data_IF_866745130397
#
_entry.id   IF_866745130397
#
_cell.length_a   1.000
_cell.length_b   1.000
_cell.length_c   1.000
_cell.angle_alpha   90.00
_cell.angle_beta   90.00
_cell.angle_gamma   90.00
#
_symmetry.space_group_name_H-M   'P 1'
#
loop_
_entity.id
_entity.type
_entity.pdbx_description
1 polymer ?
#
# COMPACT_ATOMS: atom_id res chain seq x y z
N UNK A 1 -21.10 4.99 -20.04
CA UNK A 1 -19.98 5.42 -20.08
C UNK A 1 -19.59 6.54 -21.35
N UNK A 2 -19.08 7.52 -21.32
CA UNK A 2 -18.68 8.57 -22.24
C UNK A 2 -18.11 7.52 -22.87
N UNK A 3 -17.43 8.40 -24.65
CA UNK A 3 -16.78 8.19 -25.24
C UNK A 3 -15.10 8.80 -24.72
N UNK A 4 -15.22 9.80 -24.39
CA UNK A 4 -13.81 10.69 -23.71
C UNK A 4 -13.34 10.02 -22.37
N UNK A 5 -14.53 9.54 -21.60
CA UNK A 5 -13.69 8.68 -20.28
C UNK A 5 -12.96 7.52 -20.68
N UNK A 6 -13.92 6.53 -21.44
CA UNK A 6 -12.70 5.18 -22.35
C UNK A 6 -11.93 5.55 -22.85
N UNK A 7 -11.52 6.74 -23.96
CA UNK A 7 -9.98 7.20 -24.09
C UNK A 7 -8.88 7.40 -22.95
N UNK A 8 -9.56 8.34 -22.09
CA UNK A 8 -9.40 8.73 -20.52
C UNK A 8 -8.33 7.80 -20.08
N UNK A 9 -9.23 6.77 -20.06
CA UNK A 9 -8.88 4.67 -19.10
C UNK A 9 -7.48 4.37 -20.12
N UNK A 10 -7.56 4.44 -21.44
CA UNK A 10 -6.79 3.52 -21.98
C UNK A 10 -5.27 4.00 -22.03
N UNK A 11 -5.58 5.87 -21.92
CA UNK A 11 -3.93 6.46 -21.90
C UNK A 11 -3.78 6.04 -20.38
N UNK A 12 -4.31 6.65 -19.65
CA UNK A 12 -3.67 6.31 -17.97
C UNK A 12 -3.20 4.82 -18.25
N UNK A 13 -4.03 3.84 -18.65
CA UNK A 13 -3.79 2.55 -18.84
C UNK A 13 -1.99 1.85 -19.49
N UNK A 14 -2.33 2.72 -20.60
CA UNK A 14 -0.80 2.71 -21.19
C UNK A 14 0.08 3.34 -20.62
N UNK A 15 0.12 4.60 -20.61
CA UNK A 15 1.13 5.39 -19.26
C UNK A 15 1.58 4.48 -18.03
N UNK A 16 0.43 4.18 -17.46
CA UNK A 16 0.68 3.19 -16.16
C UNK A 16 1.74 1.58 -17.00
N UNK A 17 1.33 1.11 -17.77
CA UNK A 17 2.17 0.03 -18.04
C UNK A 17 3.48 0.00 -18.48
N UNK A 18 3.57 1.81 -19.55
CA UNK A 18 4.89 2.03 -19.30
C UNK A 18 6.37 2.36 -17.99
N UNK A 19 5.34 2.94 -17.10
CA UNK A 19 5.94 3.38 -15.87
C UNK A 19 6.30 2.09 -14.68
N UNK A 20 5.24 0.64 -14.95
CA UNK A 20 6.04 -0.27 -14.76
C UNK A 20 6.69 -0.87 -14.74
N UNK A 21 7.57 -1.12 -16.34
CA UNK A 21 8.15 -1.35 -16.40
C UNK A 21 9.15 -0.72 -16.52
N UNK A 22 9.49 0.23 -15.85
CA UNK A 22 10.81 1.64 -15.69
C UNK A 22 11.01 1.16 -14.00
N UNK A 23 9.49 1.07 -13.40
CA UNK A 23 9.83 0.73 -11.91
C UNK A 23 10.40 -0.36 -11.75
N UNK A 24 9.69 -1.35 -12.39
CA UNK A 24 10.15 -2.66 -12.35
C UNK A 24 11.80 -2.49 -12.36
N UNK A 25 12.51 -2.40 -13.75
CA UNK A 25 13.70 -1.68 -13.57
C UNK A 25 14.81 -1.41 -12.61
N UNK A 26 13.80 0.08 -12.39
CA UNK A 26 14.22 1.03 -11.11
C UNK A 26 14.50 -0.20 -9.64
N UNK A 27 13.38 -0.67 -9.36
CA UNK A 27 13.29 -1.43 -8.62
C UNK A 27 14.06 -2.85 -8.31
N UNK A 28 14.32 -3.50 -9.33
CA UNK A 28 15.39 -4.45 -9.41
C UNK A 28 16.41 -4.17 -9.42
N UNK A 29 16.87 -2.91 -10.03
CA UNK A 29 18.11 -2.53 -9.77
C UNK A 29 19.02 -2.97 -11.52
N UNK A 30 18.96 -3.23 -12.06
CA UNK A 30 19.19 -4.07 -13.38
C UNK A 30 19.46 -3.16 -14.38
N UNK A 31 19.59 -1.46 -14.49
CA UNK A 31 19.57 -0.39 -15.21
C UNK A 31 21.50 -0.42 -15.82
N UNK A 32 21.91 -1.30 -16.57
CA UNK A 32 23.22 -0.64 -16.74
C UNK A 32 24.16 0.27 -16.54
N UNK A 33 24.62 0.61 -15.51
CA UNK A 33 25.28 2.07 -15.31
C UNK A 33 24.79 2.88 -14.26
N UNK A 34 23.46 2.38 -14.14
CA UNK A 34 22.57 3.68 -12.74
C UNK A 34 22.46 2.74 -11.61
N UNK A 35 23.41 3.56 -10.99
CA UNK A 35 23.11 3.49 -9.25
C UNK A 35 21.96 3.73 -8.59
N UNK A 36 21.25 3.39 -8.49
CA UNK A 36 19.25 3.92 -7.82
C UNK A 36 19.95 3.68 -6.42
N UNK A 37 19.65 4.59 -5.96
CA UNK A 37 19.61 4.46 -4.37
C UNK A 37 17.86 4.10 -3.71
N UNK A 38 17.96 3.58 -1.95
CA UNK A 38 16.70 2.90 -1.75
C UNK A 38 15.76 4.14 -1.67
N UNK A 39 15.96 5.31 -1.67
CA UNK A 39 14.69 6.48 -2.09
C UNK A 39 14.42 6.83 -3.19
N UNK A 40 15.37 6.44 -4.49
CA UNK A 40 14.75 6.08 -5.96
C UNK A 40 13.95 5.48 -6.09
N UNK A 41 13.93 4.23 -5.83
CA UNK A 41 13.31 2.98 -5.98
C UNK A 41 12.13 2.93 -4.68
N UNK A 42 12.17 3.29 -4.18
CA UNK A 42 10.79 3.64 -3.32
C UNK A 42 10.04 4.99 -3.53
N UNK A 43 10.42 6.06 -4.33
CA UNK A 43 9.68 6.90 -4.94
C UNK A 43 8.88 6.27 -6.19
N UNK A 44 9.74 5.77 -7.32
CA UNK A 44 9.13 5.14 -8.65
C UNK A 44 7.86 4.11 -7.85
N UNK A 45 8.15 3.34 -6.55
CA UNK A 45 7.08 2.45 -6.38
C UNK A 45 6.06 3.08 -5.89
N UNK A 46 5.94 4.41 -5.33
CA UNK A 46 4.89 5.20 -5.14
C UNK A 46 4.35 5.96 -6.38
N UNK A 47 4.85 6.42 -7.26
CA UNK A 47 3.91 7.02 -8.40
C UNK A 47 3.59 5.68 -9.19
N UNK A 48 4.23 4.49 -9.13
CA UNK A 48 3.19 3.47 -9.88
C UNK A 48 2.10 2.99 -8.94
N UNK A 49 1.89 2.78 -7.36
CA UNK A 49 0.89 2.55 -6.85
C UNK A 49 -0.36 3.98 -6.89
N UNK A 50 0.01 5.37 -6.97
CA UNK A 50 -0.89 6.26 -7.65
C UNK A 50 -1.58 6.35 -8.45
N UNK A 51 -0.79 5.64 -9.73
CA UNK A 51 -1.42 5.69 -10.90
C UNK A 51 -2.43 4.21 -11.30
N UNK A 52 -2.02 3.24 -10.36
CA UNK A 52 -2.49 1.92 -10.23
C UNK A 52 -3.93 2.63 -9.45
N UNK A 53 -3.99 3.25 -8.94
CA UNK A 53 -5.06 4.12 -7.98
C UNK A 53 -5.84 4.97 -8.87
N UNK A 54 -5.52 5.66 -9.99
CA UNK A 54 -6.12 6.72 -10.58
C UNK A 54 -6.88 5.80 -11.30
N UNK A 55 -6.37 5.07 -12.08
CA UNK A 55 -6.86 3.98 -12.99
C UNK A 55 -7.93 2.88 -12.75
N UNK A 56 -7.90 2.63 -11.40
CA UNK A 56 -9.26 1.90 -10.71
C UNK A 56 -10.25 2.82 -10.41
N UNK A 57 -9.98 4.00 -10.41
CA UNK A 57 -10.95 5.06 -9.65
C UNK A 57 -11.95 5.24 -10.71
N UNK A 58 -11.27 5.64 -12.15
CA UNK A 58 -12.12 5.98 -13.57
C UNK A 58 -12.45 4.78 -14.12
N UNK A 59 -12.51 3.46 -13.55
CA UNK A 59 -12.79 1.97 -14.08
C UNK A 59 -14.21 2.16 -13.63
N UNK A 60 -14.36 2.36 -12.04
CA UNK A 60 -15.05 2.21 -11.13
C UNK A 60 -15.70 3.55 -10.07
N UNK A 61 -16.40 4.19 -10.97
CA UNK A 61 -17.14 4.76 -10.53
C UNK A 61 -18.85 3.93 -9.57
N UNK A 62 -17.94 3.56 -8.14
CA UNK A 62 -19.16 2.99 -7.19
C UNK A 62 -19.84 4.18 -6.10
N UNK A 63 -21.18 4.04 -6.10
CA UNK A 63 -21.29 4.35 -5.25
C UNK A 63 -20.97 4.02 -3.91
N UNK A 64 -20.53 5.04 -2.74
CA UNK A 64 -19.91 4.20 -1.51
C UNK A 64 -20.88 3.52 -0.87
N UNK A 65 -21.37 1.75 -0.79
CA UNK A 65 -22.09 1.27 -0.28
C UNK A 65 -21.39 0.79 0.78
N UNK A 66 -21.75 1.28 1.92
CA UNK A 66 -21.22 -0.04 3.21
C UNK A 66 -21.51 -0.96 3.20
N UNK A 67 -20.71 -2.03 2.94
CA UNK A 67 -21.18 -3.35 2.94
C UNK A 67 -20.57 -3.59 4.34
N UNK A 68 -21.04 -4.27 5.25
CA UNK A 68 -21.00 -4.71 6.98
C UNK A 68 -20.35 -6.14 6.72
N UNK A 69 -19.82 -6.36 5.87
CA UNK A 69 -18.62 -7.60 5.93
C UNK A 69 -17.24 -7.24 6.45
N UNK A 70 -17.10 -7.25 8.12
CA UNK A 70 -16.06 -7.46 8.62
C UNK A 70 -14.64 -7.73 7.29
N UNK A 71 -14.21 -6.83 7.21
CA UNK A 71 -12.93 -7.93 6.56
C UNK A 71 -11.67 -7.54 7.47
N UNK A 72 -10.64 -8.82 6.85
CA UNK A 72 -10.11 -9.75 7.73
C UNK A 72 -9.43 -8.50 8.64
N UNK A 73 -8.80 -7.45 7.97
CA UNK A 73 -8.39 -6.24 8.64
C UNK A 73 -9.26 -5.40 9.72
N UNK A 74 -10.74 -5.87 9.65
CA UNK A 74 -11.32 -5.27 10.93
C UNK A 74 -11.14 -6.17 11.51
N UNK A 75 -11.06 -7.39 11.94
CA UNK A 75 -11.26 -8.62 12.74
C UNK A 75 -9.58 -8.72 13.48
N UNK A 76 -8.79 -7.78 12.33
CA UNK A 76 -7.17 -8.05 13.25
C UNK A 76 -7.10 -6.90 14.05
N UNK A 77 -7.76 -5.21 13.40
CA UNK A 77 -7.62 -4.40 13.80
C UNK A 77 -8.55 -3.99 15.13
N UNK A 78 -9.83 -4.71 15.29
CA UNK A 78 -10.38 -5.12 16.72
C UNK A 78 -9.38 -5.93 17.78
N UNK A 79 -8.63 -6.86 17.40
CA UNK A 79 -8.05 -7.43 18.47
C UNK A 79 -7.09 -6.79 18.99
N UNK A 80 -6.39 -5.83 18.21
CA UNK A 80 -5.23 -4.40 18.64
C UNK A 80 -5.71 -3.06 17.88
N UNK A 81 -6.77 -2.74 18.55
CA UNK A 81 -7.37 -1.81 18.43
C UNK A 81 -6.23 0.03 18.17
N UNK A 82 -5.17 -0.03 19.42
CA UNK A 82 -4.52 0.61 19.64
C UNK A 82 -3.08 0.17 18.78
N UNK A 83 -2.90 -0.88 17.97
CA UNK A 83 -1.83 -0.96 17.00
C UNK A 83 -2.27 -0.47 15.12
N UNK A 84 -1.00 -0.01 15.42
CA UNK A 84 -0.73 0.08 13.24
C UNK A 84 -0.60 -1.35 13.06
N UNK A 85 -1.69 -1.80 12.30
CA UNK A 85 -1.81 -3.45 11.71
C UNK A 85 -0.76 -3.25 10.60
N UNK A 86 0.62 -3.83 9.95
CA UNK A 86 1.32 -3.67 8.51
C UNK A 86 1.04 -4.81 8.14
N UNK A 87 0.33 -5.36 7.17
CA UNK A 87 0.00 -6.43 6.36
C UNK A 87 0.89 -6.59 5.32
N UNK A 88 1.75 -8.30 5.75
CA UNK A 88 2.26 -8.59 4.31
C UNK A 88 1.53 -8.63 3.14
N UNK A 89 1.69 -7.88 1.96
CA UNK A 89 0.95 -8.21 0.90
C UNK A 89 2.47 -8.37 -0.26
N UNK A 90 2.52 -9.43 -0.36
CA UNK A 90 3.97 -9.82 -1.60
C UNK A 90 5.24 -9.52 -1.02
N UNK A 91 5.61 -8.78 -1.35
CA UNK A 91 6.64 -7.84 -1.07
C UNK A 91 6.84 -6.64 -0.53
N UNK A 92 5.69 -6.20 0.13
CA UNK A 92 5.39 -4.97 0.71
C UNK A 92 4.63 -5.14 1.88
N UNK A 93 4.63 -4.68 2.98
CA UNK A 93 4.09 -3.86 4.05
C UNK A 93 2.64 -3.22 3.83
N UNK A 94 1.57 -3.38 3.66
CA UNK A 94 0.25 -2.52 3.46
C UNK A 94 -0.57 -1.84 4.70
N UNK A 95 -0.86 -0.58 5.23
CA UNK A 95 -1.80 -0.39 5.95
C UNK A 95 -2.69 0.58 5.56
N UNK A 96 -4.02 0.39 6.05
CA UNK A 96 -5.24 0.79 5.98
C UNK A 96 -5.72 1.70 6.50
N UNK A 97 -6.85 2.46 6.03
CA UNK A 97 -7.53 3.63 6.67
C UNK A 97 -7.15 4.36 7.46
N UNK A 98 -7.50 4.96 8.65
CA UNK A 98 -6.86 6.00 9.12
C UNK A 98 -5.05 5.83 9.42
N UNK A 99 -4.90 4.59 9.73
CA UNK A 99 -3.64 3.91 10.11
C UNK A 99 -2.60 4.34 9.02
N UNK A 100 -2.79 4.57 7.78
CA UNK A 100 -2.20 4.57 6.53
C UNK A 100 -1.99 6.14 6.59
N UNK A 101 -2.88 7.07 7.06
CA UNK A 101 -2.78 8.75 7.21
C UNK A 101 -1.83 8.96 8.39
N UNK A 102 -1.96 7.81 9.48
CA UNK A 102 -0.62 8.47 10.24
C UNK A 102 0.72 7.77 9.90
N UNK A 103 0.33 6.66 9.23
CA UNK A 103 1.94 6.19 8.65
C UNK A 103 2.46 6.95 7.90
N UNK A 104 1.84 7.52 7.12
CA UNK A 104 2.31 8.11 5.82
C UNK A 104 3.13 9.65 6.19
N UNK A 105 2.54 10.10 7.40
CA UNK A 105 2.60 11.41 8.34
C UNK A 105 4.28 11.41 9.01
N UNK A 106 4.06 9.41 9.16
CA UNK A 106 5.87 9.27 10.04
C UNK A 106 6.61 9.19 9.29
N UNK A 107 6.09 8.89 8.42
CA UNK A 107 7.28 7.81 7.21
C UNK A 107 8.18 8.69 6.27
N UNK A 108 6.83 9.91 5.43
CA UNK A 108 6.80 10.92 4.48
C UNK A 108 6.76 9.65 3.62
N UNK A 109 5.65 8.97 3.24
CA UNK A 109 5.16 8.05 2.19
C UNK A 109 4.45 8.98 1.85
N UNK A 110 3.81 8.12 0.37
CA UNK A 110 2.52 8.61 -0.21
C UNK A 110 1.56 8.06 0.36
N UNK A 111 0.35 8.76 0.37
CA UNK A 111 -1.13 8.07 0.94
C UNK A 111 -1.26 7.77 -1.00
N UNK A 112 -2.23 6.68 -0.59
CA UNK A 112 -3.04 6.29 -2.39
C UNK A 112 -4.42 5.66 -1.61
N UNK A 113 -5.04 5.01 -2.75
CA UNK A 113 -6.23 4.26 -2.75
C UNK A 113 -5.82 2.77 -2.81
N UNK A 114 -6.91 1.89 -2.23
CA UNK A 114 -7.29 1.25 -2.85
C UNK A 114 -8.77 0.12 -3.12
N UNK A 115 -9.13 -0.87 -3.42
CA UNK A 115 -10.13 -1.08 -3.30
C UNK A 115 -10.31 -2.61 -2.53
N UNK A 116 -10.61 -2.43 -1.41
CA UNK A 116 -10.56 -3.44 -0.31
C UNK A 116 -12.35 -3.93 -0.03
N UNK A 117 -12.62 -5.20 0.24
CA UNK A 117 -14.34 -6.31 0.04
C UNK A 117 -14.74 -4.51 -0.43
N UNK A 118 -15.01 -4.40 -1.59
CA UNK A 118 -15.86 -3.44 -2.41
C UNK A 118 -15.65 -2.33 -2.15
N UNK A 119 -15.31 -1.94 -1.30
CA UNK A 119 -14.94 -0.22 -0.65
C UNK A 119 -13.26 0.01 -0.64
N UNK A 120 -13.82 1.67 -1.34
CA UNK A 120 -12.41 2.25 -1.39
C UNK A 120 -11.62 2.63 -0.26
N UNK A 121 -10.78 2.60 0.17
CA UNK A 121 -10.26 3.07 1.13
C UNK A 121 -8.96 3.42 0.87
N UNK A 122 -8.89 4.30 1.95
CA UNK A 122 -7.15 5.06 1.97
C UNK A 122 -6.16 3.93 2.21
N UNK A 123 -4.23 3.76 1.89
CA UNK A 123 -3.64 3.33 1.98
C UNK A 123 -2.61 3.46 1.52
N UNK A 124 -1.66 2.78 2.29
CA UNK A 124 -0.02 3.19 2.43
C UNK A 124 0.62 2.15 2.71
N UNK A 125 2.09 2.02 2.01
CA UNK A 125 2.88 1.21 1.73
C UNK A 125 4.43 1.17 1.34
N UNK A 126 5.36 0.17 2.04
CA UNK A 126 6.55 0.53 1.63
C UNK A 126 6.85 -1.45 1.71
N UNK A 127 7.82 -1.30 1.06
CA UNK A 127 9.12 -2.70 0.47
C UNK A 127 9.30 -4.04 1.81
N UNK A 128 8.79 -4.61 1.72
CA UNK A 128 9.47 -5.25 3.16
C UNK A 128 10.19 -5.71 3.98
N UNK A 129 11.35 -5.65 2.74
CA UNK A 129 12.93 -5.26 3.00
C UNK A 129 13.26 -4.42 4.06
N UNK A 130 12.31 -3.24 3.80
CA UNK A 130 12.22 -1.55 4.29
C UNK A 130 12.09 -1.57 5.84
N UNK A 131 11.67 -2.89 6.34
CA UNK A 131 10.68 -2.58 7.69
C UNK A 131 11.80 -2.38 8.72
N UNK A 132 13.21 -2.97 9.34
CA UNK A 132 14.08 -2.65 10.05
C UNK A 132 14.35 -1.15 9.90
N UNK A 133 14.09 -0.43 8.68
CA UNK A 133 14.35 0.87 8.65
C UNK A 133 12.97 1.75 9.08
N UNK A 134 12.37 1.07 8.85
CA UNK A 134 10.61 1.71 8.55
C UNK A 134 10.09 1.29 10.53
N UNK A 135 10.30 0.18 10.90
CA UNK A 135 9.73 -0.20 11.98
C UNK A 135 9.69 0.50 12.81
N UNK A 136 11.59 1.16 13.70
CA UNK A 136 11.79 2.15 14.63
C UNK A 136 11.38 3.20 14.46
N UNK A 137 11.23 4.01 13.02
CA UNK A 137 10.41 5.65 12.79
C UNK A 137 9.01 5.76 13.42
N UNK A 138 8.20 4.38 13.59
CA UNK A 138 6.90 4.39 13.59
C UNK A 138 6.52 3.71 15.05
N UNK A 139 7.63 2.78 16.24
CA UNK A 139 7.89 3.13 17.32
C UNK A 139 8.33 4.53 17.78
N UNK A 140 9.46 4.86 17.62
CA UNK A 140 9.88 6.37 18.33
C UNK A 140 8.69 7.69 18.26
N UNK A 141 7.93 7.08 17.11
CA UNK A 141 6.98 8.14 16.79
C UNK A 141 5.57 8.16 18.38
N UNK A 142 6.05 7.18 18.89
CA UNK A 142 4.74 6.57 20.10
C UNK A 142 4.09 5.10 19.73
N UNK A 143 3.42 4.78 18.18
CA UNK A 143 3.05 3.95 17.34
C UNK A 143 3.56 2.68 18.05
N UNK A 144 2.35 1.99 18.42
CA UNK A 144 2.39 0.75 18.90
C UNK A 144 2.26 -0.09 17.34
N UNK A 145 3.01 -1.06 16.82
CA UNK A 145 2.87 -1.62 15.32
C UNK A 145 2.56 -3.19 15.74
N UNK A 146 1.81 -3.57 15.23
CA UNK A 146 1.35 -5.07 14.65
C UNK A 146 2.03 -5.54 13.54
N UNK A 147 2.68 -6.59 13.26
CA UNK A 147 3.17 -7.18 12.43
C UNK A 147 2.16 -8.49 11.59
N UNK A 148 1.12 -8.20 10.84
CA UNK A 148 0.81 -9.32 10.29
C UNK A 148 1.14 -9.97 8.86
N UNK A 149 1.56 -11.26 9.22
CA UNK A 149 2.39 -12.08 7.62
C UNK A 149 1.22 -12.96 7.42
N UNK A 150 1.41 -14.17 6.59
CA UNK A 150 0.85 -15.54 6.32
C UNK A 150 0.94 -16.05 7.26
N UNK A 151 -0.04 -16.92 8.10
CA UNK A 151 0.42 -18.13 9.02
C UNK A 151 0.22 -19.33 7.85
N UNK A 152 0.73 -20.25 8.21
CA UNK A 152 0.77 -21.73 7.73
C UNK A 152 -0.36 -22.32 7.27
N UNK A 153 -1.50 -21.53 7.86
CA UNK A 153 -2.31 -22.05 7.95
C UNK A 153 -3.39 -21.09 6.57
N UNK A 154 -2.44 -20.80 5.85
CA UNK A 154 -3.25 -19.76 4.62
C UNK A 154 -3.88 -18.66 5.48
N UNK A 155 -4.07 -17.77 6.44
CA UNK A 155 -4.97 -16.80 7.27
C UNK A 155 -3.91 -15.88 7.54
N UNK A 156 -3.89 -14.64 7.12
CA UNK A 156 -3.51 -13.76 7.52
C UNK A 156 -3.55 -13.76 9.37
N UNK A 157 -2.26 -13.38 10.00
CA UNK A 157 -2.07 -13.46 11.69
C UNK A 157 -0.97 -12.57 12.16
N UNK A 158 -1.70 -11.74 13.57
CA UNK A 158 -0.25 -10.94 13.78
C UNK A 158 0.88 -12.00 14.23
N UNK A 159 2.12 -11.70 14.00
CA UNK A 159 3.14 -12.53 14.23
C UNK A 159 3.97 -11.95 15.41
N UNK A 160 3.50 -10.71 15.48
CA UNK A 160 4.80 -9.48 16.14
C UNK A 160 3.57 -8.46 16.57
N UNK A 161 4.11 -7.99 17.64
CA UNK A 161 3.73 -6.55 18.34
C UNK A 161 4.94 -5.51 18.72
N UNK A 162 5.33 -4.44 18.33
CA UNK A 162 6.04 -3.97 18.69
C UNK A 162 5.30 -2.87 19.48
N UNK A 163 6.06 -2.29 20.73
CA UNK A 163 5.40 -0.97 21.14
C UNK A 163 6.76 -0.64 21.93
N UNK A 164 7.16 1.15 22.55
CA UNK A 164 7.88 1.47 23.31
C UNK A 164 7.88 1.72 24.23
#
# INVERSE_FOLDING_TARGET
>A
MTQQRTQNVERIREVRLQLQSLVEDLYWGDIEGVKIDDFQRNLARQVYLLLKGVEYDLLHEQPVVEVEEQSEYDKIHEQYPDAICLFRCGDFYEVYREDAQKVCKVLNITLTHRQYDGTRVAMAGFPFHALDTYLPKLVRAGLRVAICDEMKSGKKGVVETHKK
#
